data_IF_301474058689
#
_entry.id   IF_301474058689
#
_cell.length_a   1.000
_cell.length_b   1.000
_cell.length_c   1.000
_cell.angle_alpha   90.00
_cell.angle_beta   90.00
_cell.angle_gamma   90.00
#
_symmetry.space_group_name_H-M   'P 1'
#
loop_
_entity.id
_entity.type
_entity.pdbx_description
1 polymer ?
#
# COMPACT_ATOMS: atom_id res chain seq x y z
N UNK A 1 -3.77 -1.22 -15.11
CA UNK A 1 -5.42 -1.60 -15.37
C UNK A 1 -4.88 -2.67 -16.71
N UNK A 2 -5.52 -3.70 -16.55
CA UNK A 2 -5.22 -5.10 -17.78
C UNK A 2 -6.25 -4.31 -18.98
N UNK A 3 -5.79 -5.43 -20.04
CA UNK A 3 -6.62 -5.17 -21.06
C UNK A 3 -7.92 -5.50 -20.96
N UNK A 4 -8.90 -5.01 -21.78
CA UNK A 4 -10.37 -5.54 -21.71
C UNK A 4 -11.35 -5.56 -20.07
N UNK A 5 -10.23 -5.04 -19.18
CA UNK A 5 -11.06 -4.25 -18.29
C UNK A 5 -11.62 -3.33 -17.89
N UNK A 6 -11.77 -2.65 -18.89
CA UNK A 6 -11.78 -0.95 -19.27
C UNK A 6 -13.39 -0.90 -18.97
N UNK A 7 -13.58 -0.72 -17.92
CA UNK A 7 -14.73 0.65 -17.52
C UNK A 7 -15.13 1.59 -17.91
N UNK A 8 -15.68 1.79 -19.23
CA UNK A 8 -15.42 3.43 -20.18
C UNK A 8 -16.07 4.38 -19.06
N UNK A 9 -17.65 4.18 -18.52
CA UNK A 9 -17.93 4.79 -17.43
C UNK A 9 -17.29 5.15 -16.33
N UNK A 10 -16.43 4.05 -15.30
CA UNK A 10 -15.80 4.26 -14.38
C UNK A 10 -14.19 5.12 -14.23
N UNK A 11 -14.02 4.60 -15.95
CA UNK A 11 -12.60 5.94 -16.18
C UNK A 11 -12.97 7.49 -16.33
N UNK A 12 -14.09 7.58 -17.28
CA UNK A 12 -14.81 8.82 -17.03
C UNK A 12 -15.19 9.56 -15.62
N UNK A 13 -15.82 9.06 -14.71
CA UNK A 13 -16.10 9.56 -13.53
C UNK A 13 -14.90 9.50 -12.68
N UNK A 14 -14.06 8.88 -12.91
CA UNK A 14 -12.51 9.01 -12.22
C UNK A 14 -12.01 10.48 -12.66
N UNK A 15 -11.96 10.55 -14.00
CA UNK A 15 -10.97 11.98 -14.35
C UNK A 15 -12.01 13.13 -13.76
N UNK A 16 -13.40 13.02 -13.96
CA UNK A 16 -14.28 14.05 -14.07
C UNK A 16 -14.02 14.16 -12.35
N UNK A 17 -13.76 13.15 -11.01
CA UNK A 17 -13.95 13.33 -9.97
C UNK A 17 -12.25 13.77 -9.55
N UNK A 18 -11.40 13.07 -10.16
CA UNK A 18 -10.15 13.94 -9.97
C UNK A 18 -9.61 15.60 -9.93
N UNK A 19 -10.37 16.15 -11.07
CA UNK A 19 -10.60 17.34 -11.74
C UNK A 19 -11.01 17.96 -10.73
N UNK A 20 -12.29 17.45 -9.80
CA UNK A 20 -12.85 18.52 -9.34
C UNK A 20 -11.70 18.71 -7.93
N UNK A 21 -11.14 17.62 -7.32
CA UNK A 21 -10.52 17.31 -6.25
C UNK A 21 -9.02 17.80 -6.24
N UNK A 22 -8.52 18.16 -7.80
CA UNK A 22 -7.11 18.71 -7.93
C UNK A 22 -6.67 17.48 -7.69
N UNK A 23 -6.89 16.46 -8.02
CA UNK A 23 -6.28 15.48 -8.10
C UNK A 23 -5.82 15.04 -9.51
N UNK A 24 -4.42 13.99 -9.49
CA UNK A 24 -3.65 14.02 -10.90
C UNK A 24 -4.08 12.24 -10.80
N UNK A 25 -4.35 12.16 -12.20
CA UNK A 25 -4.50 10.39 -12.67
C UNK A 25 -3.03 10.17 -13.85
N UNK A 26 -2.42 8.99 -14.05
CA UNK A 26 -2.14 8.95 -14.74
C UNK A 26 -2.43 7.22 -15.53
N UNK A 27 -2.02 6.87 -16.38
CA UNK A 27 -2.17 5.75 -16.92
C UNK A 27 -0.80 4.45 -16.74
N UNK A 28 -1.10 3.71 -15.67
CA UNK A 28 -0.35 2.20 -15.58
C UNK A 28 -1.05 1.38 -16.40
N UNK A 29 -0.53 0.46 -17.22
CA UNK A 29 -1.21 -0.32 -18.21
C UNK A 29 -0.87 -1.22 -17.79
N UNK A 30 -1.38 -2.62 -17.60
CA UNK A 30 -0.74 -4.11 -16.89
C UNK A 30 -0.77 -4.73 -18.41
N UNK A 31 0.61 -4.91 -18.75
CA UNK A 31 0.75 -6.41 -19.59
C UNK A 31 0.49 -7.48 -19.32
N UNK A 32 0.56 -8.32 -17.82
CA UNK A 32 0.72 -9.06 -17.76
C UNK A 32 -0.30 -9.55 -17.12
N UNK A 33 -1.16 -8.98 -16.19
CA UNK A 33 -2.32 -9.41 -15.90
C UNK A 33 -3.47 -10.37 -16.66
N UNK A 34 -3.40 -9.66 -18.06
CA UNK A 34 -4.76 -10.57 -19.34
C UNK A 34 -4.06 -10.19 -20.54
N UNK A 35 -2.74 -10.21 -20.33
CA UNK A 35 -1.43 -10.30 -22.18
C UNK A 35 -1.78 -8.88 -22.22
N UNK A 36 -0.36 -8.50 -22.92
CA UNK A 36 -0.19 -6.84 -23.49
C UNK A 36 -1.52 -6.65 -24.02
N UNK A 37 -1.41 -5.20 -24.08
CA UNK A 37 -2.18 -4.32 -24.61
C UNK A 37 -2.24 -3.98 -26.26
N UNK A 38 -3.27 -3.94 -27.11
CA UNK A 38 -2.88 -3.74 -28.53
C UNK A 38 -2.08 -2.26 -28.27
N UNK A 39 -1.24 -2.28 -29.23
CA UNK A 39 -1.07 -0.78 -29.41
C UNK A 39 -1.51 0.52 -29.55
N UNK A 40 -2.27 -0.01 -30.79
CA UNK A 40 -3.43 1.12 -30.93
C UNK A 40 -4.56 1.68 -29.80
N UNK A 41 -4.97 0.34 -29.22
CA UNK A 41 -5.95 0.74 -27.97
C UNK A 41 -5.19 1.53 -27.15
N UNK A 42 -3.97 1.39 -26.58
CA UNK A 42 -2.85 2.17 -26.00
C UNK A 42 -2.79 3.46 -26.66
N UNK A 43 -2.63 3.68 -27.67
CA UNK A 43 -2.56 5.48 -28.13
C UNK A 43 -3.83 5.72 -27.85
N UNK A 44 -4.57 5.44 -28.64
CA UNK A 44 -6.09 5.86 -28.42
C UNK A 44 -6.61 6.43 -26.85
N UNK A 45 -5.97 5.51 -25.89
CA UNK A 45 -6.59 5.54 -24.89
C UNK A 45 -5.49 6.93 -24.26
N UNK A 46 -4.60 6.80 -24.53
CA UNK A 46 -3.65 8.25 -24.51
C UNK A 46 -3.91 8.97 -24.48
N UNK A 47 -4.48 9.20 -25.99
CA UNK A 47 -4.73 10.46 -26.64
C UNK A 47 -5.81 10.71 -26.55
N UNK A 48 -6.83 10.69 -25.77
CA UNK A 48 -8.25 10.75 -25.12
C UNK A 48 -8.20 11.32 -23.66
N UNK A 49 -6.96 10.82 -23.33
CA UNK A 49 -7.31 11.57 -21.75
C UNK A 49 -5.93 12.74 -21.61
N UNK A 50 -4.90 12.43 -22.47
CA UNK A 50 -3.43 13.28 -22.21
C UNK A 50 -3.42 14.83 -21.55
N UNK A 51 -5.04 15.01 -22.39
CA UNK A 51 -5.00 16.60 -22.37
C UNK A 51 -5.89 16.98 -21.57
N UNK A 52 -6.46 16.16 -20.63
CA UNK A 52 -7.33 16.36 -19.50
C UNK A 52 -6.85 17.10 -18.46
N UNK A 53 -7.53 17.64 -17.88
CA UNK A 53 -6.79 18.73 -16.61
C UNK A 53 -6.34 18.16 -15.32
N UNK A 54 -6.85 17.07 -15.23
CA UNK A 54 -6.22 16.14 -13.98
C UNK A 54 -5.18 15.04 -15.09
N UNK A 55 -5.07 15.32 -16.00
CA UNK A 55 -4.30 14.44 -16.72
C UNK A 55 -2.79 14.66 -15.72
N UNK A 56 -1.91 13.63 -14.79
CA UNK A 56 -0.58 13.95 -14.43
C UNK A 56 0.54 14.38 -15.54
N UNK A 57 1.10 15.35 -15.33
CA UNK A 57 2.08 16.05 -16.11
C UNK A 57 3.66 15.88 -15.49
N UNK A 58 5.18 14.99 -16.08
CA UNK A 58 5.79 15.56 -15.75
C UNK A 58 6.51 16.34 -16.83
N UNK A 59 7.69 17.65 -16.55
CA UNK A 59 8.00 18.10 -17.10
C UNK A 59 7.40 18.31 -18.42
N UNK A 60 6.13 19.27 -18.48
CA UNK A 60 4.67 19.11 -19.24
C UNK A 60 4.89 18.11 -20.33
N UNK A 61 4.88 16.68 -19.86
CA UNK A 61 4.35 15.87 -21.04
C UNK A 61 3.79 14.81 -20.18
N UNK A 62 2.64 14.32 -20.59
CA UNK A 62 1.72 13.39 -20.21
C UNK A 62 2.64 12.04 -19.49
N UNK A 63 2.87 11.69 -18.43
CA UNK A 63 3.52 10.61 -17.71
C UNK A 63 2.03 9.42 -17.89
N UNK A 64 3.52 8.38 -18.25
CA UNK A 64 3.06 6.82 -18.81
C UNK A 64 4.06 5.58 -18.18
N UNK A 65 2.89 4.64 -17.83
CA UNK A 65 3.91 3.72 -16.51
C UNK A 65 3.19 2.38 -17.48
N UNK A 66 3.72 1.08 -17.15
CA UNK A 66 3.13 -0.38 -17.66
C UNK A 66 3.91 -1.05 -15.93
N UNK A 67 3.05 -2.10 -15.96
CA UNK A 67 3.82 -3.08 -15.63
C UNK A 67 3.67 -4.40 -16.51
N UNK A 68 4.87 -4.62 -16.39
CA UNK A 68 5.65 -5.56 -17.34
C UNK A 68 5.80 -5.03 -18.69
N UNK A 69 5.64 -5.95 -19.87
CA UNK A 69 5.71 -5.43 -21.52
C UNK A 69 7.16 -5.44 -22.22
N UNK A 70 8.14 -5.50 -21.31
CA UNK A 70 9.83 -5.30 -21.57
C UNK A 70 10.16 -5.50 -22.98
N UNK A 71 9.16 -7.00 -23.41
CA UNK A 71 9.12 -7.50 -24.66
C UNK A 71 8.82 -7.00 -25.75
N UNK A 72 7.60 -6.32 -25.79
CA UNK A 72 6.58 -5.44 -26.65
C UNK A 72 7.55 -4.71 -27.17
N UNK A 73 7.82 -5.09 -28.98
CA UNK A 73 8.39 -3.71 -29.70
C UNK A 73 7.64 -2.51 -29.99
N UNK A 74 6.13 -2.52 -29.45
CA UNK A 74 5.46 -1.11 -29.74
C UNK A 74 5.65 0.18 -28.99
N UNK A 75 6.24 -0.27 -28.03
CA UNK A 75 6.99 1.26 -27.14
C UNK A 75 7.06 2.28 -27.49
N UNK A 76 8.15 2.27 -28.66
CA UNK A 76 8.63 2.70 -29.16
C UNK A 76 7.51 4.04 -30.20
N UNK A 77 6.93 3.50 -30.57
CA UNK A 77 5.92 4.72 -30.99
C UNK A 77 4.76 4.33 -30.78
N UNK A 78 4.03 3.89 -29.52
CA UNK A 78 3.34 4.19 -28.56
C UNK A 78 3.70 5.95 -27.84
N UNK A 79 5.12 5.51 -27.83
CA UNK A 79 5.83 6.77 -26.84
C UNK A 79 6.15 8.10 -28.27
N UNK A 80 6.20 7.80 -29.04
CA UNK A 80 6.16 8.61 -30.13
C UNK A 80 5.15 9.21 -30.55
N UNK A 81 3.71 8.51 -30.51
CA UNK A 81 2.54 8.98 -30.75
C UNK A 81 2.01 9.56 -29.54
N UNK A 82 2.37 9.82 -28.73
CA UNK A 82 1.85 9.88 -27.31
C UNK A 82 2.34 11.18 -26.87
N UNK A 83 3.83 11.50 -26.98
CA UNK A 83 4.65 12.04 -26.70
C UNK A 83 5.02 12.29 -25.02
N UNK A 84 4.82 10.78 -24.53
CA UNK A 84 4.92 10.23 -22.79
C UNK A 84 6.28 10.77 -22.04
N UNK A 85 5.99 10.98 -21.13
CA UNK A 85 7.35 10.30 -19.95
C UNK A 85 7.15 9.39 -19.73
N UNK A 86 7.51 8.28 -20.09
CA UNK A 86 7.48 7.05 -19.88
C UNK A 86 8.31 6.58 -19.05
N UNK A 87 7.60 5.98 -17.54
CA UNK A 87 8.42 4.97 -16.51
C UNK A 87 7.77 3.89 -16.67
N UNK A 88 8.35 2.97 -17.22
CA UNK A 88 7.74 1.37 -16.91
C UNK A 88 8.35 0.73 -15.63
N UNK A 89 7.69 -0.66 -15.56
CA UNK A 89 7.99 -1.69 -14.44
C UNK A 89 8.33 -2.61 -15.73
N UNK A 90 9.91 -3.09 -16.00
CA UNK A 90 10.08 -3.81 -16.17
C UNK A 90 11.16 -4.84 -15.60
N UNK A 91 10.89 -5.08 -14.22
CA UNK A 91 11.51 -5.89 -13.30
C UNK A 91 11.38 -6.98 -13.88
N UNK A 92 10.99 -7.86 -14.40
CA UNK A 92 11.37 -8.97 -14.90
C UNK A 92 12.87 -9.18 -15.75
N UNK A 93 13.18 -8.22 -16.20
CA UNK A 93 14.65 -7.77 -17.46
C UNK A 93 15.85 -7.38 -16.33
N UNK A 94 15.48 -7.12 -15.81
CA UNK A 94 16.52 -6.29 -14.81
C UNK A 94 16.86 -5.24 -15.12
N UNK A 95 17.15 -4.06 -14.16
CA UNK A 95 17.16 -2.60 -13.93
C UNK A 95 18.38 -2.22 -15.55
N UNK A 96 18.93 -2.94 -15.25
CA UNK A 96 20.35 -2.47 -16.46
C UNK A 96 19.86 -2.55 -17.94
N UNK A 97 19.20 -3.88 -18.46
CA UNK A 97 18.79 -4.08 -19.50
C UNK A 97 17.29 -3.15 -20.08
N UNK A 98 16.29 -3.40 -18.64
CA UNK A 98 15.89 -2.12 -18.87
C UNK A 98 15.88 -0.49 -19.48
N UNK A 99 16.57 -0.12 -18.41
CA UNK A 99 17.49 1.44 -18.31
C UNK A 99 18.30 1.52 -20.02
N UNK A 100 18.60 0.38 -20.28
CA UNK A 100 19.54 0.13 -22.07
C UNK A 100 18.24 1.05 -22.98
N UNK A 101 17.07 0.61 -22.80
CA UNK A 101 15.99 0.72 -23.88
C UNK A 101 16.23 2.22 -23.99
N UNK A 102 16.38 2.97 -25.00
CA UNK A 102 15.98 4.34 -25.79
C UNK A 102 15.05 4.85 -25.33
N UNK A 103 13.62 4.24 -25.49
CA UNK A 103 12.41 4.91 -25.28
C UNK A 103 12.20 4.93 -23.95
N UNK A 104 12.72 4.39 -22.33
CA UNK A 104 12.19 4.73 -21.35
C UNK A 104 12.88 6.11 -21.02
N UNK A 105 11.81 7.30 -20.12
CA UNK A 105 12.67 8.10 -19.37
C UNK A 105 12.98 7.98 -18.18
N UNK A 106 12.19 6.90 -17.58
CA UNK A 106 12.85 6.88 -16.08
C UNK A 106 12.31 5.15 -16.09
N UNK A 107 12.68 4.29 -14.87
CA UNK A 107 12.12 3.12 -14.28
C UNK A 107 11.37 3.04 -12.88
N UNK A 108 10.45 2.20 -12.76
CA UNK A 108 9.55 1.65 -11.76
C UNK A 108 10.18 0.43 -11.50
N UNK A 109 10.34 -0.12 -10.14
CA UNK A 109 10.88 -1.49 -9.78
C UNK A 109 9.03 -2.22 -9.00
N UNK A 110 9.18 -3.23 -9.28
CA UNK A 110 8.22 -4.16 -8.45
C UNK A 110 8.84 -5.10 -7.37
N UNK A 111 10.08 -4.53 -6.59
CA UNK A 111 10.56 -5.21 -5.65
C UNK A 111 10.16 -4.22 -4.43
N UNK A 112 9.03 -4.24 -4.02
CA UNK A 112 8.70 -4.07 -2.90
C UNK A 112 8.68 -4.93 -1.46
N UNK A 113 8.92 -5.68 -1.27
CA UNK A 113 8.75 -7.19 -0.60
C UNK A 113 10.16 -7.81 -0.19
N UNK A 114 10.67 -8.04 1.15
CA UNK A 114 12.01 -8.95 1.10
C UNK A 114 12.31 -9.97 0.87
N UNK A 115 13.04 -10.30 0.24
CA UNK A 115 13.49 -11.82 -0.02
C UNK A 115 14.03 -12.86 1.11
N UNK A 116 12.98 -13.46 1.08
CA UNK A 116 13.71 -14.51 2.60
C UNK A 116 12.98 -13.74 3.67
N UNK A 117 13.81 -14.19 5.13
CA UNK A 117 13.22 -13.72 6.69
C UNK A 117 14.22 -12.84 6.59
N UNK A 118 14.53 -12.02 5.71
CA UNK A 118 15.22 -10.51 6.13
C UNK A 118 14.64 -9.33 6.05
N UNK A 119 15.25 -8.50 6.43
CA UNK A 119 14.59 -6.72 6.27
C UNK A 119 14.84 -6.80 4.71
N UNK A 120 13.81 -5.91 4.14
CA UNK A 120 14.17 -4.90 3.23
C UNK A 120 15.23 -4.00 3.53
N UNK A 121 15.76 -3.76 2.29
CA UNK A 121 17.40 -2.34 2.20
C UNK A 121 17.21 -2.24 1.25
N UNK A 122 17.99 -0.99 0.37
CA UNK A 122 17.90 -0.35 -0.30
C UNK A 122 18.92 -0.72 -1.75
N UNK A 123 19.25 -2.03 -1.81
CA UNK A 123 20.25 -2.78 -2.57
C UNK A 123 19.70 -2.97 -3.87
N UNK A 124 18.57 -3.20 -3.94
CA UNK A 124 17.52 -3.06 -5.25
C UNK A 124 17.63 -1.63 -5.67
N UNK A 125 17.45 -1.05 -5.00
CA UNK A 125 16.99 0.51 -5.51
C UNK A 125 18.23 1.03 -5.64
N UNK A 126 19.64 1.17 -5.63
CA UNK A 126 20.78 1.54 -5.68
C UNK A 126 21.06 0.84 -6.82
N UNK A 127 20.64 -0.24 -7.23
CA UNK A 127 20.95 -1.07 -8.71
C UNK A 127 19.96 -0.24 -9.76
N UNK A 128 18.73 0.29 -9.82
CA UNK A 128 17.83 0.87 -10.42
C UNK A 128 18.22 2.23 -10.72
N UNK A 129 19.35 3.21 -9.06
CA UNK A 129 19.59 4.42 -10.08
C UNK A 129 21.05 4.32 -10.16
N UNK A 130 21.41 3.43 -10.31
CA UNK A 130 23.00 3.15 -10.75
C UNK A 130 22.82 2.93 -12.38
N UNK A 131 21.87 1.95 -13.19
CA UNK A 131 21.82 1.58 -14.16
C UNK A 131 20.73 3.04 -14.93
N UNK A 132 20.17 3.85 -13.92
CA UNK A 132 19.36 5.32 -14.53
C UNK A 132 20.12 6.12 -15.06
N UNK A 133 21.80 6.02 -14.37
CA UNK A 133 22.23 7.28 -14.60
C UNK A 133 22.03 8.65 -14.53
N UNK A 134 21.21 8.91 -13.71
CA UNK A 134 20.98 10.81 -13.31
C UNK A 134 19.18 10.11 -13.96
N UNK A 135 18.55 9.15 -15.01
CA UNK A 135 17.47 9.09 -15.30
C UNK A 135 16.82 9.38 -14.02
N UNK A 136 15.61 9.36 -13.51
CA UNK A 136 14.52 9.08 -13.03
C UNK A 136 14.23 8.10 -12.35
N UNK A 137 13.99 7.70 -10.77
CA UNK A 137 13.55 6.46 -10.42
C UNK A 137 12.75 6.43 -9.64
N UNK A 138 11.76 5.54 -9.93
CA UNK A 138 10.32 5.26 -9.22
C UNK A 138 10.76 4.12 -8.18
N UNK A 139 10.06 4.64 -6.60
CA UNK A 139 10.87 3.98 -5.28
C UNK A 139 8.90 2.73 -5.04
N UNK A 140 8.88 1.43 -5.08
CA UNK A 140 8.01 0.93 -4.49
C UNK A 140 8.18 1.16 -2.85
N UNK A 141 6.08 0.85 -2.30
CA UNK A 141 6.43 0.99 -1.19
C UNK A 141 5.20 0.09 -1.08
N UNK A 142 5.32 -0.30 -0.32
CA UNK A 142 4.40 -1.35 -0.11
C UNK A 142 4.20 -2.11 1.59
N UNK A 143 3.11 -2.06 2.19
CA UNK A 143 2.58 -2.50 3.85
C UNK A 143 3.25 -3.71 4.36
N UNK A 144 2.62 -4.61 3.08
CA UNK A 144 2.31 -6.21 3.21
C UNK A 144 1.93 -6.77 2.13
N UNK A 145 2.22 -8.54 1.99
CA UNK A 145 1.67 -9.17 0.98
C UNK A 145 1.09 -10.53 0.66
N UNK A 146 0.41 -10.78 1.06
CA UNK A 146 -0.24 -12.23 0.72
C UNK A 146 -1.05 -12.46 -0.40
N UNK A 147 -0.64 -13.42 -1.32
CA UNK A 147 -2.18 -14.04 -1.84
C UNK A 147 -2.30 -15.47 -2.15
N UNK A 148 -3.48 -16.22 -2.11
CA UNK A 148 -3.41 -17.44 -2.60
C UNK A 148 -4.78 -17.68 -3.18
N UNK A 149 -4.23 -17.52 -4.78
CA UNK A 149 -4.81 -17.94 -5.69
C UNK A 149 -4.50 -18.47 -6.90
N UNK A 150 -4.84 -20.00 -6.60
CA UNK A 150 -4.26 -21.02 -7.23
C UNK A 150 -4.96 -20.79 -9.07
N UNK A 151 -6.02 -20.12 -9.14
CA UNK A 151 -6.49 -19.70 -10.66
C UNK A 151 -4.86 -19.04 -11.44
N UNK A 152 -4.06 -18.21 -10.60
CA UNK A 152 -3.19 -17.68 -11.30
C UNK A 152 -1.84 -17.88 -10.62
N UNK A 153 -2.13 -19.24 -10.41
CA UNK A 153 -0.77 -19.39 -9.92
C UNK A 153 0.01 -19.31 -8.78
N UNK A 154 -0.78 -18.75 -7.86
CA UNK A 154 -0.17 -18.05 -6.83
C UNK A 154 -0.23 -18.50 -5.59
N UNK A 155 0.46 -18.40 -4.49
CA UNK A 155 0.30 -18.50 -2.95
C UNK A 155 1.36 -18.54 -2.16
N UNK A 156 1.53 -17.37 -1.94
CA UNK A 156 2.29 -17.12 -1.48
C UNK A 156 2.35 -15.60 -0.36
N UNK A 157 3.40 -15.62 0.33
CA UNK A 157 3.57 -14.59 1.54
C UNK A 157 4.54 -14.24 1.56
N UNK A 158 5.10 -12.64 1.69
CA UNK A 158 6.34 -11.65 1.85
C UNK A 158 6.18 -11.51 3.17
N UNK A 159 7.56 -10.93 3.67
CA UNK A 159 8.03 -10.47 5.01
C UNK A 159 7.31 -9.14 5.54
N UNK A 160 5.80 -8.61 5.77
CA UNK A 160 5.74 -7.33 6.11
C UNK A 160 5.78 -6.88 8.01
N UNK A 161 6.34 -7.56 8.88
CA UNK A 161 6.45 -7.18 10.09
C UNK A 161 6.67 -6.32 10.13
N UNK A 162 8.21 -5.53 9.77
CA UNK A 162 8.07 -4.38 10.09
C UNK A 162 8.13 -3.76 8.98
N UNK A 163 7.72 -4.22 7.74
CA UNK A 163 8.21 -3.25 6.03
C UNK A 163 7.57 -1.71 6.10
N UNK A 164 6.13 -1.57 6.89
CA UNK A 164 5.62 -0.41 5.94
C UNK A 164 6.90 0.92 7.23
N UNK A 165 7.05 0.69 7.99
CA UNK A 165 7.84 1.48 9.17
C UNK A 165 9.34 1.25 8.55
N UNK A 166 10.25 0.71 8.22
CA UNK A 166 11.08 0.19 7.61
C UNK A 166 11.55 1.04 6.17
N UNK A 167 10.62 1.15 4.97
CA UNK A 167 10.85 0.88 4.12
C UNK A 167 10.23 2.76 3.42
N UNK A 168 9.59 3.39 4.67
CA UNK A 168 9.36 4.82 5.01
C UNK A 168 10.79 5.73 5.03
N UNK A 169 11.21 5.33 6.44
CA UNK A 169 12.36 5.50 6.71
C UNK A 169 13.91 5.49 4.96
N UNK A 170 14.03 4.32 4.95
CA UNK A 170 14.30 4.24 3.43
C UNK A 170 14.47 5.19 2.62
N UNK A 171 12.65 5.34 2.00
CA UNK A 171 11.99 6.44 1.02
C UNK A 171 12.86 7.72 1.51
N UNK A 172 13.11 8.24 2.82
CA UNK A 172 13.27 9.68 3.33
C UNK A 172 14.81 9.52 3.62
N UNK A 173 15.48 8.41 3.11
CA UNK A 173 17.03 8.81 3.69
C UNK A 173 17.50 8.48 1.81
N UNK A 174 17.03 7.53 1.16
CA UNK A 174 17.23 7.54 -0.32
C UNK A 174 17.03 8.74 -0.97
N UNK A 175 15.73 9.44 -1.11
CA UNK A 175 15.06 10.70 -1.47
C UNK A 175 15.51 10.64 -3.12
N UNK A 176 14.36 9.17 -3.43
CA UNK A 176 13.78 9.35 -5.03
C UNK A 176 12.97 10.22 -5.51
N UNK A 177 13.04 10.19 -6.97
CA UNK A 177 12.65 11.68 -7.61
C UNK A 177 10.60 10.99 -7.11
N UNK A 178 10.61 9.93 -7.34
CA UNK A 178 9.00 9.17 -7.46
C UNK A 178 9.08 8.24 -6.19
N UNK A 179 7.86 8.27 -5.83
CA UNK A 179 7.33 7.02 -5.08
C UNK A 179 5.76 6.54 -4.90
N UNK A 180 6.01 5.25 -5.48
CA UNK A 180 4.55 4.57 -5.83
C UNK A 180 4.67 3.95 -4.99
N UNK A 181 3.19 4.13 -4.18
CA UNK A 181 2.33 3.03 -2.80
C UNK A 181 1.90 2.04 -3.88
N UNK A 182 2.11 0.62 -3.62
CA UNK A 182 1.34 -0.65 -4.32
C UNK A 182 0.64 -1.36 -3.24
N UNK A 183 -0.39 -0.69 -3.34
CA UNK A 183 -1.60 -0.25 -4.02
C UNK A 183 -2.67 0.30 -3.39
N UNK A 184 -3.69 0.94 -3.68
CA UNK A 184 -4.75 1.13 -3.14
C UNK A 184 -5.66 -0.09 -3.10
N UNK A 185 -6.11 -0.74 -3.34
CA UNK A 185 -7.47 -1.56 -3.58
C UNK A 185 -6.59 -3.27 -4.61
N UNK A 186 -5.27 -3.48 -4.66
CA UNK A 186 -5.47 -5.05 -4.83
C UNK A 186 -5.29 -5.52 -3.57
N UNK A 187 -6.51 -6.10 -3.90
CA UNK A 187 -7.46 -7.20 -2.65
C UNK A 187 -6.70 -8.50 -2.96
N UNK A 188 -6.23 -9.07 -4.02
CA UNK A 188 -6.04 -10.13 -4.26
C UNK A 188 -4.84 -10.51 -3.82
N UNK A 189 -3.71 -9.45 -3.73
CA UNK A 189 -2.33 -9.86 -3.05
C UNK A 189 -2.45 -9.02 -1.74
N UNK A 190 -3.48 -8.58 -0.97
CA UNK A 190 -3.19 -8.57 0.34
C UNK A 190 -2.47 -7.12 0.42
N UNK A 191 -2.04 -6.28 -0.35
CA UNK A 191 -1.25 -4.84 -0.60
C UNK A 191 -1.64 -3.89 -0.37
N UNK A 192 -3.24 -3.55 -0.48
CA UNK A 192 -4.21 -2.36 -0.16
C UNK A 192 -4.01 -1.42 0.81
N UNK A 193 -4.03 -0.31 0.50
CA UNK A 193 -4.12 0.90 1.65
C UNK A 193 -5.52 1.80 1.50
N UNK A 194 -6.32 1.44 0.38
CA UNK A 194 -7.77 1.65 0.26
C UNK A 194 -8.73 0.91 1.36
N UNK A 195 -9.92 1.20 1.66
CA UNK A 195 -10.88 1.41 2.34
C UNK A 195 -11.29 -0.18 2.10
N UNK A 196 -12.31 -0.97 2.74
CA UNK A 196 -12.93 -2.09 1.90
C UNK A 196 -14.28 -1.52 1.67
N UNK A 197 -14.45 -2.14 0.24
CA UNK A 197 -15.55 -1.98 0.13
C UNK A 197 -16.57 -3.77 -0.32
N UNK A 198 -17.46 -3.68 1.04
CA UNK A 198 -17.71 -5.11 0.44
C UNK A 198 -18.66 -5.17 0.50
N UNK A 199 -19.72 -4.27 -0.52
CA UNK A 199 -20.90 -4.04 -1.54
C UNK A 199 -20.61 -4.48 -2.85
N UNK A 200 -19.11 -3.60 -3.45
CA UNK A 200 -18.89 -3.69 -4.68
C UNK A 200 -18.42 -5.43 -5.27
N UNK A 201 -18.29 -5.10 -6.84
CA UNK A 201 -17.76 -5.87 -7.40
C UNK A 201 -16.33 -6.05 -7.31
N UNK A 202 -15.83 -5.53 -6.14
CA UNK A 202 -14.07 -5.05 -5.66
C UNK A 202 -13.49 -6.86 -5.95
N UNK A 203 -14.08 -7.86 -5.08
CA UNK A 203 -13.58 -9.27 -4.74
C UNK A 203 -13.92 -10.32 -6.21
N UNK A 204 -14.27 -9.90 -7.35
CA UNK A 204 -14.50 -11.04 -8.46
C UNK A 204 -13.30 -11.66 -8.40
N UNK A 205 -11.84 -10.86 -8.61
CA UNK A 205 -10.53 -10.93 -8.50
C UNK A 205 -10.01 -12.12 -7.37
N UNK A 206 -10.87 -12.82 -6.48
CA UNK A 206 -10.72 -14.17 -5.35
C UNK A 206 -11.54 -14.91 -6.15
N UNK A 207 -12.44 -14.99 -6.87
CA UNK A 207 -13.54 -16.05 -7.58
C UNK A 207 -12.46 -16.18 -8.98
N UNK A 208 -12.23 -15.31 -9.92
CA UNK A 208 -11.22 -15.45 -11.19
C UNK A 208 -10.17 -16.06 -10.07
N UNK A 209 -8.89 -16.10 -9.79
CA UNK A 209 -8.27 -16.51 -9.15
C UNK A 209 -8.28 -18.11 -8.23
N UNK A 210 -9.63 -18.13 -8.01
CA UNK A 210 -9.70 -19.75 -7.42
C UNK A 210 -9.18 -19.61 -5.86
N UNK A 211 -9.39 -18.68 -5.64
CA UNK A 211 -9.50 -18.34 -4.03
C UNK A 211 -10.02 -19.33 -3.17
N UNK A 212 -9.34 -19.76 -2.14
CA UNK A 212 -9.95 -21.08 -1.17
C UNK A 212 -11.12 -20.34 -0.42
N UNK A 213 -10.77 -18.84 0.05
CA UNK A 213 -11.65 -17.79 0.64
C UNK A 213 -11.32 -16.52 0.42
N UNK A 214 -12.20 -15.85 0.93
CA UNK A 214 -11.59 -14.34 0.74
C UNK A 214 -11.26 -14.07 1.82
N UNK A 215 -9.55 -13.96 2.05
CA UNK A 215 -8.87 -13.49 2.88
C UNK A 215 -8.65 -11.66 3.46
N UNK A 216 -9.81 -11.39 2.61
CA UNK A 216 -10.04 -9.61 2.93
C UNK A 216 -11.18 -9.32 3.63
N UNK A 217 -11.91 -9.98 3.75
CA UNK A 217 -13.24 -10.01 4.96
C UNK A 217 -12.83 -9.88 6.32
N UNK A 218 -13.05 -8.49 6.77
CA UNK A 218 -12.97 -8.05 8.02
C UNK A 218 -11.54 -7.70 8.73
N UNK A 219 -10.22 -7.21 7.29
CA UNK A 219 -8.82 -7.07 7.23
C UNK A 219 -8.79 -5.78 7.06
N UNK A 220 -9.38 -5.14 7.35
CA UNK A 220 -8.78 -3.16 7.13
C UNK A 220 -7.78 -2.87 7.42
N UNK A 221 -6.77 -1.93 6.04
CA UNK A 221 -5.50 -1.75 6.03
C UNK A 221 -5.35 -0.26 5.60
N UNK A 222 -6.76 0.54 6.10
CA UNK A 222 -6.67 2.00 5.65
C UNK A 222 -6.14 2.72 7.27
N UNK A 223 -5.66 1.87 8.32
CA UNK A 223 -5.29 2.47 9.08
C UNK A 223 -3.22 2.92 8.46
N UNK A 224 -2.76 1.74 7.76
CA UNK A 224 -1.86 2.24 7.34
C UNK A 224 -1.34 3.91 6.52
N UNK A 225 -2.85 4.25 6.29
CA UNK A 225 -2.50 5.82 5.72
C UNK A 225 -2.96 6.93 6.73
N UNK A 226 -2.55 6.44 7.88
CA UNK A 226 -3.05 7.55 9.11
C UNK A 226 -1.37 8.64 9.59
N UNK A 227 -0.48 7.68 8.79
CA UNK A 227 0.74 8.42 8.83
C UNK A 227 1.33 8.93 7.82
N UNK A 228 0.88 8.71 6.58
CA UNK A 228 1.32 9.27 5.17
C UNK A 228 1.62 10.80 4.81
N UNK A 229 0.55 11.56 5.77
CA UNK A 229 0.61 13.26 5.41
C UNK A 229 1.79 13.73 6.50
N UNK A 230 2.34 12.87 7.55
CA UNK A 230 3.77 12.70 7.83
C UNK A 230 4.90 12.63 7.13
N UNK A 231 4.97 11.57 7.12
CA UNK A 231 5.86 10.96 6.18
C UNK A 231 5.99 11.49 5.00
N UNK A 232 5.56 11.55 4.07
CA UNK A 232 5.18 12.33 2.87
C UNK A 232 5.79 13.48 2.84
N UNK A 233 5.11 14.67 3.92
CA UNK A 233 5.77 15.72 4.35
C UNK A 233 7.23 16.02 4.72
N UNK A 234 7.68 14.71 5.56
CA UNK A 234 9.08 14.86 5.53
C UNK A 234 10.01 13.72 4.33
N UNK A 235 8.93 13.11 3.16
CA UNK A 235 9.97 13.07 2.04
C UNK A 235 10.53 14.41 1.68
N UNK A 236 9.22 14.97 1.52
CA UNK A 236 9.15 16.46 0.47
C UNK A 236 10.00 17.16 1.37
N UNK A 237 10.26 17.29 2.35
CA UNK A 237 11.49 18.16 3.17
C UNK A 237 12.25 17.51 4.05
N UNK A 238 13.19 16.84 4.09
CA UNK A 238 13.81 15.44 4.40
C UNK A 238 14.83 16.21 5.94
N UNK A 239 15.22 18.01 5.61
CA UNK A 239 15.42 18.63 6.35
C UNK A 239 14.52 19.69 7.35
N UNK A 240 13.63 19.44 7.56
CA UNK A 240 12.50 20.57 8.18
C UNK A 240 11.97 19.49 9.64
N UNK A 241 11.63 20.08 9.86
CA UNK A 241 11.10 19.81 11.21
C UNK A 241 9.24 19.22 10.98
N UNK A 242 8.39 18.29 10.85
CA UNK A 242 7.45 18.62 10.44
C UNK A 242 6.65 18.62 11.74
N UNK A 243 4.99 19.31 11.79
CA UNK A 243 4.24 19.27 12.82
C UNK A 243 4.17 18.10 13.15
N UNK A 244 3.69 17.71 14.67
CA UNK A 244 2.60 16.42 15.07
C UNK A 244 1.33 17.59 15.22
N UNK A 245 0.28 17.53 14.41
CA UNK A 245 -0.65 18.20 14.82
C UNK A 245 -1.51 16.96 15.67
N UNK A 246 -1.63 15.67 15.56
CA UNK A 246 -2.38 14.94 16.10
C UNK A 246 -1.48 13.90 16.55
N UNK A 247 -1.54 13.06 17.68
CA UNK A 247 -0.89 12.15 18.22
C UNK A 247 -1.74 11.37 18.10
N UNK A 248 -1.28 9.29 16.98
CA UNK A 248 -1.99 9.06 16.81
C UNK A 248 -1.07 7.46 16.88
N UNK A 249 -1.43 6.15 16.98
CA UNK A 249 -1.16 4.73 16.89
C UNK A 249 -1.70 4.08 16.27
N UNK A 250 -1.21 2.85 15.19
CA UNK A 250 -1.47 2.02 14.53
C UNK A 250 -0.69 1.48 14.41
N UNK A 251 -1.62 -0.40 14.62
CA UNK A 251 -1.29 -1.19 14.88
C UNK A 251 -1.97 -2.41 13.93
N UNK A 252 -0.60 -3.39 13.54
CA UNK A 252 -1.15 -4.68 13.04
C UNK A 252 -0.71 -5.60 13.44
N UNK A 253 -1.15 -7.06 13.01
CA UNK A 253 -0.91 -8.52 13.08
C UNK A 253 -1.84 -9.52 12.55
N UNK A 254 -1.55 -10.63 12.58
CA UNK A 254 -2.40 -11.80 11.82
C UNK A 254 -3.25 -11.95 12.96
N UNK A 255 -4.25 -12.47 12.53
CA UNK A 255 -5.84 -13.26 13.61
C UNK A 255 -5.04 -14.14 14.41
N UNK A 256 -4.30 -15.27 13.58
CA UNK A 256 -4.06 -16.91 14.19
C UNK A 256 -2.57 -16.27 14.33
N UNK A 257 -1.95 -17.28 15.41
CA UNK A 257 -0.68 -17.62 15.19
C UNK A 257 -0.35 -18.79 14.21
N UNK A 258 1.37 -18.69 14.08
CA UNK A 258 1.31 -19.57 12.76
C UNK A 258 1.42 -21.04 12.74
N UNK A 259 1.04 -21.54 14.43
CA UNK A 259 1.35 -23.00 14.52
C UNK A 259 -0.65 -23.44 14.80
N UNK A 260 -1.51 -22.89 14.40
CA UNK A 260 -2.72 -22.99 14.68
C UNK A 260 -3.71 -23.19 13.37
N UNK A 261 -3.30 -22.85 12.13
CA UNK A 261 -3.78 -23.48 10.85
C UNK A 261 -3.04 -23.91 9.87
N UNK A 262 -3.33 -24.87 8.66
CA UNK A 262 -2.71 -25.33 8.17
C UNK A 262 -2.16 -24.20 6.39
N UNK A 263 -0.98 -23.88 6.26
CA UNK A 263 -0.84 -23.63 5.39
C UNK A 263 -1.26 -23.05 4.13
N UNK A 264 -1.92 -24.22 3.63
CA UNK A 264 -2.84 -24.53 2.57
C UNK A 264 -2.11 -24.84 1.31
N UNK A 265 -0.40 -25.23 1.47
CA UNK A 265 0.42 -24.73 0.20
C UNK A 265 0.96 -23.45 0.37
N UNK A 266 0.33 -22.53 0.88
CA UNK A 266 1.30 -21.26 1.37
C UNK A 266 2.70 -21.26 1.58
N UNK A 267 3.65 -20.71 0.55
CA UNK A 267 5.34 -20.77 0.80
C UNK A 267 5.73 -19.13 1.43
N UNK A 268 6.21 -19.13 2.19
CA UNK A 268 6.90 -17.67 2.35
C UNK A 268 8.16 -17.76 1.23
N UNK A 269 7.80 -16.33 0.68
CA UNK A 269 8.68 -16.25 -1.06
C UNK A 269 8.29 -17.28 -1.86
N UNK A 270 8.83 -17.04 -3.04
CA UNK A 270 8.04 -18.04 -4.22
C UNK A 270 9.32 -18.34 -5.07
N UNK A 271 9.71 -19.58 -6.04
CA UNK A 271 10.41 -20.16 -6.71
C UNK A 271 9.86 -19.09 -8.23
N UNK A 272 8.28 -19.18 -8.25
CA UNK A 272 8.16 -18.41 -9.72
C UNK A 272 8.49 -16.82 -9.62
N UNK A 273 8.73 -16.16 -8.65
CA UNK A 273 9.38 -15.33 -8.58
C UNK A 273 11.16 -15.35 -8.49
N UNK A 274 11.52 -15.96 -9.03
CA UNK A 274 13.42 -16.65 -8.68
C UNK A 274 13.60 -16.26 -7.33
N UNK A 275 12.89 -16.94 -6.41
CA UNK A 275 13.33 -16.83 -5.21
C UNK A 275 13.06 -18.32 -4.08
N UNK A 276 14.36 -18.05 -2.71
CA UNK A 276 14.15 -19.55 -2.32
C UNK A 276 12.64 -19.50 -1.86
N UNK A 277 12.12 -20.22 -1.42
CA UNK A 277 10.70 -20.79 -0.64
C UNK A 277 11.14 -21.01 0.60
N UNK A 278 10.57 -20.54 1.45
CA UNK A 278 10.76 -20.54 2.97
C UNK A 278 8.93 -21.03 3.90
N UNK A 279 9.48 -21.94 4.76
CA UNK A 279 8.07 -22.31 5.30
C UNK A 279 7.87 -20.63 5.58
N UNK A 280 5.63 -20.29 5.66
CA UNK A 280 5.80 -18.78 6.28
C UNK A 280 5.97 -18.57 7.81
N UNK A 281 6.17 -19.79 8.83
CA UNK A 281 6.68 -19.43 10.15
C UNK A 281 8.21 -19.23 9.99
N UNK A 282 8.69 -18.86 9.40
CA UNK A 282 10.33 -18.66 9.18
C UNK A 282 10.51 -17.30 8.75
N UNK A 283 9.29 -16.54 7.74
CA UNK A 283 9.21 -15.14 7.61
C UNK A 283 8.22 -14.28 7.98
N UNK A 284 7.17 -14.80 8.39
CA UNK A 284 6.24 -13.78 9.14
C UNK A 284 6.00 -13.87 10.98
N UNK A 285 6.16 -13.45 11.66
CA UNK A 285 6.20 -13.75 13.29
C UNK A 285 5.17 -13.50 14.00
N UNK A 286 4.86 -14.73 15.20
CA UNK A 286 3.63 -13.76 15.70
C UNK A 286 4.14 -12.81 16.94
N UNK A 287 3.94 -11.71 15.84
CA UNK A 287 3.97 -10.56 16.58
C UNK A 287 2.37 -9.01 16.29
N UNK A 288 2.52 -8.87 17.39
CA UNK A 288 2.07 -7.56 17.66
C UNK A 288 2.57 -6.30 17.32
N UNK A 289 2.64 -5.43 15.64
CA UNK A 289 3.42 -4.51 15.46
C UNK A 289 2.54 -3.05 15.79
N UNK A 290 3.51 -1.78 15.81
CA UNK A 290 2.70 -1.27 15.99
C UNK A 290 3.57 0.03 15.99
N UNK A 291 3.42 1.38 15.28
CA UNK A 291 3.49 2.65 15.20
C UNK A 291 3.27 4.25 15.88
N UNK A 292 3.72 4.53 16.70
CA UNK A 292 3.15 5.81 17.13
C UNK A 292 3.59 7.01 16.66
N UNK A 293 2.59 7.98 16.19
CA UNK A 293 3.25 9.59 16.01
C UNK A 293 3.16 10.34 17.03
N UNK A 294 4.56 10.71 18.10
CA UNK A 294 4.09 11.58 19.16
C UNK A 294 4.71 12.93 18.67
N UNK A 295 4.02 13.81 19.83
CA UNK A 295 5.18 14.97 20.31
C UNK A 295 6.12 15.12 21.06
N UNK A 296 5.98 14.03 21.76
CA UNK A 296 7.38 13.77 22.86
C UNK A 296 6.67 12.15 23.50
N UNK A 297 7.93 11.45 23.99
CA UNK A 297 8.39 10.50 24.38
C UNK A 297 6.96 9.89 25.08
N UNK A 298 6.20 8.81 25.26
CA UNK A 298 5.14 8.33 25.89
C UNK A 298 5.42 6.63 26.12
N UNK A 299 4.41 5.83 26.59
CA UNK A 299 4.66 4.21 26.79
C UNK A 299 4.16 3.36 26.30
N UNK A 300 4.22 2.15 25.46
CA UNK A 300 3.03 1.83 25.19
C UNK A 300 2.82 0.51 25.44
N UNK A 301 1.47 -0.03 26.21
CA UNK A 301 1.16 -1.23 26.72
C UNK A 301 -0.24 -1.74 25.72
N UNK A 302 0.25 -3.44 25.41
CA UNK A 302 -0.50 -4.36 24.67
C UNK A 302 -1.16 -5.05 25.92
N UNK A 303 -2.60 -4.95 25.50
CA UNK A 303 -3.19 -6.23 26.66
C UNK A 303 -3.83 -7.44 25.81
N UNK A 304 -3.51 -8.06 25.49
CA UNK A 304 -4.09 -9.78 25.13
C UNK A 304 -4.29 -10.72 25.33
N UNK A 305 -5.90 -10.80 25.31
CA UNK A 305 -6.82 -11.22 26.56
C UNK A 305 -6.76 -11.41 27.43
N UNK A 306 -6.63 -9.69 28.29
CA UNK A 306 -6.82 -9.43 29.49
C UNK A 306 -5.25 -9.24 29.78
N UNK A 307 -4.30 -10.16 29.73
CA UNK A 307 -2.84 -10.30 30.53
C UNK A 307 -2.45 -8.92 29.52
N UNK A 308 -1.71 -7.55 30.45
CA UNK A 308 -0.84 -6.35 30.10
C UNK A 308 0.64 -6.79 29.73
N UNK A 309 1.06 -6.61 28.84
CA UNK A 309 2.70 -6.67 28.11
C UNK A 309 3.58 -5.11 28.01
N UNK A 310 4.33 -5.17 28.53
CA UNK A 310 4.81 -3.49 28.50
C UNK A 310 5.61 -3.59 27.42
N UNK A 311 5.41 -3.07 26.29
CA UNK A 311 5.99 -2.69 24.92
C UNK A 311 7.15 -2.00 25.09
N UNK A 312 7.81 -2.14 24.29
CA UNK A 312 9.18 -1.86 23.73
C UNK A 312 9.40 -0.73 22.50
N UNK A 313 9.64 0.35 22.32
CA UNK A 313 10.36 1.45 21.08
C UNK A 313 11.42 0.23 20.61
N UNK A 314 11.83 -0.17 19.57
CA UNK A 314 13.01 -0.31 18.80
C UNK A 314 13.49 0.54 17.91
N UNK A 315 12.31 1.57 17.78
CA UNK A 315 13.23 2.71 16.91
C UNK A 315 12.17 4.63 17.58
N UNK A 316 13.08 4.76 17.70
CA UNK A 316 12.60 6.58 18.33
C UNK A 316 13.21 7.39 17.83
N UNK A 317 12.51 8.34 17.27
CA UNK A 317 13.06 9.86 16.66
C UNK A 317 14.03 10.23 17.11
N UNK A 318 15.19 10.91 16.64
CA UNK A 318 16.67 11.08 17.39
C UNK A 318 16.02 12.74 18.35
N UNK A 319 15.07 13.24 17.85
CA UNK A 319 14.95 14.46 18.65
C UNK A 319 13.54 13.78 19.52
N UNK A 320 13.05 12.79 19.88
CA UNK A 320 11.96 12.12 20.89
C UNK A 320 10.09 12.60 19.84
N UNK A 321 10.36 13.37 18.37
CA UNK A 321 9.15 13.81 18.15
C UNK A 321 8.79 13.03 16.58
N UNK A 322 7.99 12.62 16.34
CA UNK A 322 7.46 11.58 15.36
C UNK A 322 7.52 10.40 15.29
N UNK A 323 7.49 9.22 14.32
CA UNK A 323 7.13 8.14 14.61
C UNK A 323 7.72 6.67 15.23
N UNK A 324 7.32 6.82 16.35
CA UNK A 324 8.07 5.55 17.08
C UNK A 324 7.82 4.27 16.63
N UNK A 325 8.04 2.98 16.42
CA UNK A 325 8.13 1.92 16.16
C UNK A 325 8.43 0.78 17.24
N UNK A 326 7.80 -0.19 17.03
CA UNK A 326 8.09 -1.41 17.95
C UNK A 326 6.78 -2.94 17.94
N UNK A 327 7.03 -3.39 18.40
CA UNK A 327 6.23 -4.91 18.49
C UNK A 327 6.29 -5.42 20.08
N UNK A 328 5.16 -6.43 20.30
CA UNK A 328 5.12 -7.35 21.37
C UNK A 328 5.17 -8.90 20.74
N UNK A 329 5.57 -9.87 21.07
CA UNK A 329 5.37 -10.94 20.49
C UNK A 329 3.65 -11.35 21.48
N UNK A 330 3.45 -12.52 20.56
CA UNK A 330 1.69 -13.06 20.76
C UNK A 330 2.47 -13.71 22.35
N UNK A 331 1.87 -13.32 23.05
CA UNK A 331 1.79 -13.62 24.36
C UNK A 331 0.58 -15.05 25.12
N UNK A 332 -0.51 -14.65 24.22
CA UNK A 332 -1.46 -15.70 24.65
C UNK A 332 -3.01 -15.18 23.19
N UNK A 333 -3.36 -15.59 23.27
CA UNK A 333 -5.31 -15.37 22.45
C UNK A 333 -5.99 -14.73 23.08
N UNK A 334 -7.04 -13.95 22.72
CA UNK A 334 -7.78 -13.25 22.99
C UNK A 334 -7.85 -11.60 22.15
N UNK A 335 -9.11 -11.01 22.70
CA UNK A 335 -8.92 -9.51 22.40
C UNK A 335 -8.06 -8.73 22.98
N UNK A 336 -7.71 -7.65 21.95
CA UNK A 336 -5.92 -7.19 21.45
C UNK A 336 -6.59 -5.23 21.63
N UNK A 337 -5.85 -5.00 22.74
CA UNK A 337 -5.71 -3.35 23.29
C UNK A 337 -4.44 -3.16 23.02
N UNK A 338 -4.06 -1.88 22.03
CA UNK A 338 -2.59 -0.69 21.92
C UNK A 338 -3.15 -0.04 22.46
N UNK A 339 -2.62 0.60 23.79
CA UNK A 339 -2.61 1.80 24.16
C UNK A 339 -1.33 2.41 24.88
N UNK A 340 -0.53 3.79 24.21
CA UNK A 340 -0.11 4.63 24.35
C UNK A 340 -0.30 5.42 25.61
N UNK A 341 0.56 5.65 26.44
CA UNK A 341 0.26 6.71 28.10
C UNK A 341 1.56 7.30 28.14
N UNK A 342 1.35 8.88 28.69
CA UNK A 342 2.06 9.63 28.93
C UNK A 342 2.19 9.55 30.47
N UNK A 343 2.67 9.67 31.40
CA UNK A 343 2.30 9.42 32.87
C UNK A 343 0.77 8.20 33.11
N UNK A 344 -0.14 9.07 33.41
CA UNK A 344 -1.36 8.39 33.86
C UNK A 344 -2.54 8.70 32.54
N UNK A 345 -2.20 9.51 31.62
CA UNK A 345 -3.00 10.01 30.69
C UNK A 345 -2.82 8.97 29.28
N UNK A 346 -4.17 8.48 28.71
CA UNK A 346 -4.28 7.72 27.80
C UNK A 346 -3.44 9.25 26.77
N UNK A 347 -2.95 8.78 25.57
CA UNK A 347 -2.50 9.71 24.56
C UNK A 347 -3.41 8.96 23.37
N UNK A 348 -3.01 7.64 22.73
CA UNK A 348 -3.59 7.25 21.66
C UNK A 348 -4.07 5.41 22.49
N UNK A 349 -5.28 5.15 21.49
CA UNK A 349 -5.34 3.64 21.54
C UNK A 349 -5.64 2.85 20.68
N UNK A 350 -5.73 1.50 20.24
CA UNK A 350 -6.74 0.81 19.73
C UNK A 350 -7.00 -0.33 20.32
N UNK A 351 -8.65 -0.64 20.22
CA UNK A 351 -9.24 -2.06 20.52
C UNK A 351 -9.31 -2.80 19.36
N UNK A 352 -8.34 -3.78 18.92
CA UNK A 352 -8.52 -4.54 17.92
C UNK A 352 -9.48 -5.79 17.79
N UNK A 353 -9.46 -6.59 16.66
CA UNK A 353 -9.41 -7.83 16.57
C UNK A 353 -8.91 -9.02 17.63
N UNK A 354 -9.63 -10.08 17.96
CA UNK A 354 -8.79 -11.04 18.89
C UNK A 354 -8.24 -11.78 17.85
N UNK A 355 -6.97 -12.24 19.00
CA UNK A 355 -6.00 -13.33 18.45
C UNK A 355 -6.65 -15.08 18.72
N UNK A 356 -6.92 -15.73 17.96
CA UNK A 356 -7.63 -16.56 18.26
C UNK A 356 -6.96 -18.02 18.17
N UNK A 357 -6.77 -19.21 18.91
CA UNK A 357 -6.68 -20.17 18.50
C UNK A 357 -7.27 -21.58 17.56
N UNK A 358 -8.32 -20.96 16.75
CA UNK A 358 -8.83 -21.67 16.07
C UNK A 358 -9.10 -21.01 14.93
N UNK A 359 -9.46 -21.93 13.61
CA UNK A 359 -9.17 -21.77 12.08
C UNK A 359 -10.66 -21.56 11.95
N UNK A 360 -10.98 -20.16 11.66
CA UNK A 360 -12.45 -20.20 11.25
C UNK A 360 -13.07 -21.12 9.57
N UNK A 361 -13.87 -21.87 10.21
CA UNK A 361 -14.97 -23.16 9.29
C UNK A 361 -14.53 -22.47 7.49
N UNK A 362 -15.21 -21.35 7.53
CA UNK A 362 -15.19 -20.42 6.77
C UNK A 362 -13.94 -19.55 5.89
N UNK A 363 -12.67 -19.69 6.56
CA UNK A 363 -11.29 -20.04 5.44
C UNK A 363 -11.04 -21.64 5.26
N UNK A 364 -11.75 -22.24 5.23
CA UNK A 364 -11.73 -24.01 5.40
C UNK A 364 -10.47 -24.54 6.27
N UNK A 365 -10.10 -23.76 7.38
CA UNK A 365 -8.95 -24.37 7.90
C UNK A 365 -7.95 -23.92 8.08
N UNK A 366 -7.40 -22.99 6.77
CA UNK A 366 -6.30 -22.55 6.08
C UNK A 366 -5.93 -20.69 6.70
N UNK A 367 -4.57 -20.78 6.92
CA UNK A 367 -4.01 -20.14 7.23
C UNK A 367 -4.49 -18.71 6.53
N UNK A 368 -5.01 -17.80 7.46
CA UNK A 368 -4.76 -16.08 6.72
C UNK A 368 -3.93 -15.66 7.08
N UNK A 369 -3.20 -15.23 6.34
CA UNK A 369 -1.83 -14.53 6.35
C UNK A 369 -2.00 -13.16 6.38
N UNK A 370 -3.13 -12.42 5.86
CA UNK A 370 -3.43 -10.94 5.56
C UNK A 370 -3.30 -10.58 6.92
N UNK A 371 -2.87 -9.41 7.27
CA UNK A 371 -2.59 -8.48 8.39
C UNK A 371 -4.15 -7.72 9.23
N UNK A 372 -4.63 -7.98 10.05
CA UNK A 372 -5.28 -6.60 10.64
C UNK A 372 -4.80 -5.47 10.96
N UNK A 373 -5.43 -4.40 10.40
CA UNK A 373 -5.02 -3.15 10.99
C UNK A 373 -5.77 -1.84 11.29
N UNK A 374 -5.33 -1.62 12.66
CA UNK A 374 -6.04 -0.58 13.49
C UNK A 374 -5.76 0.42 13.41
N UNK A 375 -6.05 1.84 13.50
CA UNK A 375 -6.02 3.14 14.03
C UNK A 375 -6.52 3.38 15.42
N UNK A 376 -5.67 4.47 16.19
CA UNK A 376 -6.20 5.34 17.08
C UNK A 376 -7.79 6.00 16.75
N UNK A 377 -8.81 6.74 16.89
CA UNK A 377 -9.88 7.28 15.99
C UNK A 377 -10.60 6.82 15.33
N UNK A 378 -9.89 5.80 15.02
CA UNK A 378 -11.20 4.95 14.53
C UNK A 378 -12.27 4.32 15.11
N UNK A 379 -13.37 5.18 15.06
CA UNK A 379 -14.73 4.39 15.87
C UNK A 379 -14.67 3.41 14.99
N UNK A 380 -15.85 2.43 15.23
CA UNK A 380 -16.53 1.26 14.72
C UNK A 380 -17.07 1.31 13.22
N UNK A 381 -16.95 2.61 13.01
CA UNK A 381 -17.74 3.03 11.65
C UNK A 381 -16.80 4.22 10.94
N UNK A 382 -16.02 3.99 10.43
CA UNK A 382 -15.48 4.02 8.90
C UNK A 382 -16.51 4.26 7.60
N UNK A 383 -17.50 3.61 7.79
CA UNK A 383 -18.21 3.92 6.72
C UNK A 383 -18.65 5.36 6.37
N UNK A 384 -17.84 5.50 4.75
CA UNK A 384 -17.45 7.02 4.45
C UNK A 384 -17.29 8.07 5.25
N UNK A 385 -16.34 8.53 4.65
CA UNK A 385 -15.44 10.03 5.19
C UNK A 385 -16.03 10.80 3.92
N UNK A 386 -17.17 12.04 4.77
CA UNK A 386 -17.70 12.17 4.23
C UNK A 386 -16.85 14.29 4.19
N UNK A 387 -16.29 14.19 3.06
CA UNK A 387 -14.97 14.95 2.87
C UNK A 387 -14.62 16.24 3.62
N UNK A 388 -13.47 16.31 4.63
CA UNK A 388 -13.08 17.05 5.43
C UNK A 388 -12.68 18.64 4.83
N UNK A 389 -13.32 19.21 4.70
CA UNK A 389 -13.12 20.28 4.21
C UNK A 389 -12.61 21.47 5.19
N UNK A 390 -11.00 21.74 5.25
CA UNK A 390 -10.95 23.15 6.02
C UNK A 390 -10.37 23.70 5.32
N UNK A 391 -10.86 25.18 5.33
CA UNK A 391 -10.28 26.24 5.43
C UNK A 391 -9.80 26.89 3.98
N UNK A 392 -10.13 27.27 2.94
CA UNK A 392 -9.29 28.85 2.39
C UNK A 392 -10.81 30.16 2.85
N UNK A 393 -9.62 30.95 3.57
CA UNK A 393 -10.72 32.14 3.78
C UNK A 393 -10.94 32.98 2.80
N UNK A 394 -12.24 33.09 2.69
CA UNK A 394 -12.66 34.23 1.53
C UNK A 394 -14.25 34.59 2.10
N UNK A 395 -14.26 35.48 2.69
CA UNK A 395 -15.48 36.60 3.07
C UNK A 395 -16.05 36.39 1.53
N UNK A 396 -17.80 36.38 1.33
CA UNK A 396 -18.74 37.10 0.55
C UNK A 396 -20.14 36.57 1.38
N UNK A 397 -20.19 37.09 2.12
CA UNK A 397 -21.89 37.18 2.66
C UNK A 397 -22.60 37.10 1.51
N UNK A 398 -24.08 35.89 1.03
CA UNK A 398 -25.10 36.48 1.01
C UNK A 398 -26.02 35.39 1.63
N UNK A 399 -27.02 35.60 1.79
CA UNK A 399 -28.18 35.00 2.57
C UNK A 399 -29.07 34.89 1.71
N UNK A 400 -30.15 33.84 1.64
CA UNK A 400 -30.65 33.10 2.46
C UNK A 400 -31.97 31.47 1.40
N UNK A 401 -32.04 31.00 2.37
CA UNK A 401 -33.40 30.30 2.26
C UNK A 401 -33.80 29.51 1.09
N UNK A 402 -34.32 27.96 1.31
CA UNK A 402 -35.10 27.32 0.81
C UNK A 402 -35.19 25.81 0.90
N UNK A 403 -35.64 25.32 1.40
CA UNK A 403 -36.02 24.05 1.62
C UNK A 403 -36.17 22.81 0.86
N UNK A 404 -35.63 21.84 1.47
CA UNK A 404 -37.02 20.86 2.36
C UNK A 404 -37.48 20.00 1.07
N UNK A 405 -37.76 18.25 1.18
CA UNK A 405 -38.51 17.60 1.10
C UNK A 405 -38.92 17.13 -0.72
N UNK A 406 -38.32 15.42 -0.82
CA UNK A 406 -39.04 14.23 -1.36
C UNK A 406 -39.03 13.79 -2.34
N UNK A 407 -38.26 13.36 -2.75
CA UNK A 407 -38.28 11.51 -2.80
C UNK A 407 -37.19 10.75 -3.44
#
# INVERSE_FOLDING_TARGET
MAHNEILKDSLEKAFATAKDLDFKLFFSFDYAGNGSWPMEDTIDLMNQYKNHPAYYKYESKPFMSTFEGATSPDWPEIKKNTDSFFIPDFSSIGPEAAANKSYVDGLFSWAAWPNGPTRLNTSSDDAYRHALDGRPYMMPVSPWFYTNMPGFGKNWVWRGDNLWYDRWQEVISFQPEFVEIISWNDYGESHYIGPLHPKGPVYEAFDRGEAPFNYVINMPHDGWRTFLPFVVAQYKNPNATIPVEKENVVSWYRLHPNSVCTTGGTTGNSESQGQIEYKPSEIVEDRIMYSALLNSTADVTVTIGGDKVAGKWQHVPKDGKGIYHGYVPFTKVGEVEVTITRGDKKVAGITGQAITSECPSEEKGLQNYNAWVGTSGGDRTMFASMGMRIFSLGVVMFTLAGELNVL
#
